data_IF_784479048639
#
_entry.id   IF_784479048639
#
_cell.length_a   1.000
_cell.length_b   1.000
_cell.length_c   1.000
_cell.angle_alpha   90.00
_cell.angle_beta   90.00
_cell.angle_gamma   90.00
#
_symmetry.space_group_name_H-M   'P 1'
#
loop_
_entity.id
_entity.type
_entity.pdbx_description
1 polymer ?
#
# COMPACT_ATOMS: atom_id res chain seq x y z
N UNK A 1 -8.82 -9.08 -11.46
CA UNK A 1 -8.43 -9.36 -10.35
C UNK A 1 -7.09 -10.26 -10.85
N UNK A 2 -5.80 -9.69 -10.87
CA UNK A 2 -4.89 -10.33 -11.49
C UNK A 2 -3.75 -10.97 -10.28
N UNK A 3 -3.82 -12.04 -10.83
CA UNK A 3 -2.81 -12.78 -9.16
C UNK A 3 -1.34 -13.54 -9.99
N UNK A 4 -0.60 -13.79 -9.11
CA UNK A 4 0.27 -15.34 -9.57
C UNK A 4 0.88 -15.09 -11.31
N UNK A 5 0.80 -13.56 -11.82
CA UNK A 5 1.33 -13.58 -12.66
C UNK A 5 2.26 -13.42 -13.29
N UNK A 6 2.92 -13.05 -14.23
CA UNK A 6 4.40 -12.45 -14.92
C UNK A 6 4.66 -10.99 -15.09
N UNK A 7 3.22 -10.38 -14.83
CA UNK A 7 3.03 -9.51 -15.49
C UNK A 7 4.23 -8.20 -14.71
N UNK A 8 5.23 -7.38 -15.69
CA UNK A 8 6.05 -6.65 -14.76
C UNK A 8 5.80 -4.97 -15.16
N UNK A 9 4.86 -4.86 -16.20
CA UNK A 9 4.26 -3.01 -16.00
C UNK A 9 2.66 -3.29 -15.96
N UNK A 10 1.71 -2.47 -15.97
CA UNK A 10 0.25 -2.08 -16.39
C UNK A 10 0.29 -1.82 -17.92
N UNK A 11 -0.60 -2.03 -18.86
CA UNK A 11 -0.50 -1.51 -19.98
C UNK A 11 -1.06 -0.26 -20.09
N UNK A 12 -0.79 1.01 -20.97
CA UNK A 12 -1.37 2.14 -21.15
C UNK A 12 -3.01 2.09 -21.50
N UNK A 13 -3.67 1.08 -22.39
CA UNK A 13 -5.28 0.87 -22.47
C UNK A 13 -5.74 0.68 -20.95
N UNK A 14 -5.11 0.05 -19.75
CA UNK A 14 -5.61 -0.18 -18.48
C UNK A 14 -6.68 1.86 -18.42
N UNK A 15 -6.02 2.68 -18.49
CA UNK A 15 -6.20 4.20 -18.88
C UNK A 15 -7.59 4.05 -18.96
N UNK A 16 -8.62 3.45 -20.17
CA UNK A 16 -9.83 3.15 -20.17
C UNK A 16 -10.74 2.90 -19.19
N UNK A 17 -10.34 2.23 -18.14
CA UNK A 17 -11.17 1.47 -16.99
C UNK A 17 -11.07 2.66 -16.12
N UNK A 18 -12.18 3.94 -15.99
CA UNK A 18 -12.28 5.03 -15.78
C UNK A 18 -13.44 4.70 -14.07
N UNK A 19 -14.21 3.90 -14.49
CA UNK A 19 -14.44 3.22 -13.41
C UNK A 19 -14.23 2.34 -12.41
N UNK A 20 -13.42 1.46 -12.59
CA UNK A 20 -12.20 1.03 -11.90
C UNK A 20 -12.79 1.29 -10.64
N UNK A 21 -13.36 0.56 -9.32
CA UNK A 21 -13.45 0.58 -8.08
C UNK A 21 -12.29 0.12 -7.40
N UNK A 22 -12.05 -1.14 -7.95
CA UNK A 22 -11.22 -2.19 -7.09
C UNK A 22 -10.13 -2.93 -8.14
N UNK A 23 -8.54 -2.58 -7.81
CA UNK A 23 -7.73 -2.79 -8.45
C UNK A 23 -6.57 -4.06 -7.68
N UNK A 24 -6.30 -5.54 -8.03
CA UNK A 24 -5.82 -6.61 -7.44
C UNK A 24 -4.83 -6.88 -8.27
N UNK A 25 -4.05 -6.90 -7.64
CA UNK A 25 -2.41 -6.87 -8.48
C UNK A 25 -1.28 -8.35 -7.24
N UNK A 26 -1.56 -9.42 -6.80
CA UNK A 26 -1.19 -10.30 -6.07
C UNK A 26 -0.13 -11.02 -6.34
N UNK A 27 0.67 -10.93 -5.90
CA UNK A 27 2.04 -11.53 -6.68
C UNK A 27 2.59 -11.44 -7.73
N UNK A 28 2.49 -10.27 -8.30
CA UNK A 28 3.24 -9.84 -9.28
C UNK A 28 4.48 -9.94 -9.38
N UNK A 29 5.07 -9.75 -10.71
CA UNK A 29 6.53 -9.13 -11.08
C UNK A 29 6.28 -7.69 -11.46
N UNK A 30 5.07 -6.76 -11.01
CA UNK A 30 5.08 -5.65 -11.12
C UNK A 30 6.08 -4.64 -10.41
N UNK A 31 6.71 -4.03 -11.05
CA UNK A 31 7.59 -2.62 -10.60
C UNK A 31 7.58 -1.14 -10.25
N UNK A 32 6.84 -1.11 -11.60
CA UNK A 32 6.72 0.58 -11.81
C UNK A 32 4.99 0.40 -12.10
N UNK A 33 4.47 1.13 -10.50
CA UNK A 33 2.56 1.28 -10.36
C UNK A 33 1.93 2.26 -10.77
N UNK A 34 3.18 3.13 -11.44
CA UNK A 34 2.70 4.79 -12.24
C UNK A 34 1.14 5.17 -12.64
N UNK A 35 0.69 4.27 -13.00
CA UNK A 35 -0.06 3.97 -14.03
C UNK A 35 -1.12 4.01 -13.05
N UNK A 36 -1.43 3.62 -11.93
CA UNK A 36 -2.44 2.93 -11.07
C UNK A 36 -2.88 4.47 -10.61
N UNK A 37 -2.13 5.84 -10.64
CA UNK A 37 -2.61 6.89 -10.43
C UNK A 37 -3.95 7.81 -11.25
N UNK A 38 -4.04 6.97 -12.17
CA UNK A 38 -5.27 7.30 -13.53
C UNK A 38 -6.51 6.59 -12.56
N UNK A 39 -6.89 5.63 -12.14
CA UNK A 39 -8.24 5.24 -11.58
C UNK A 39 -8.77 6.02 -10.42
N UNK A 40 -9.16 7.37 -10.93
CA UNK A 40 -9.72 8.43 -9.44
C UNK A 40 -10.75 7.68 -8.84
N UNK A 41 -11.53 6.57 -9.75
CA UNK A 41 -13.01 6.20 -8.51
C UNK A 41 -12.52 4.99 -7.37
N UNK A 42 -10.81 4.28 -8.01
CA UNK A 42 -10.54 3.68 -6.99
C UNK A 42 -10.43 3.58 -5.71
N UNK A 43 -11.27 2.69 -4.95
CA UNK A 43 -11.13 2.58 -3.45
C UNK A 43 -10.45 1.36 -2.92
N UNK A 44 -10.01 0.36 -3.43
CA UNK A 44 -9.48 -0.74 -2.63
C UNK A 44 -8.56 -1.34 -3.82
N UNK A 45 -7.21 -1.05 -3.48
CA UNK A 45 -6.09 -1.08 -3.89
C UNK A 45 -5.15 -2.59 -3.36
N UNK A 46 -4.94 -3.61 -4.05
CA UNK A 46 -4.36 -4.66 -3.52
C UNK A 46 -2.77 -4.92 -4.33
N UNK A 47 -1.74 -4.68 -3.70
CA UNK A 47 -0.63 -4.96 -4.28
C UNK A 47 0.04 -6.34 -3.46
N UNK A 48 -0.73 -6.78 -2.57
CA UNK A 48 0.34 -7.94 -1.83
C UNK A 48 1.18 -9.17 -2.77
N UNK A 49 2.31 -8.76 -2.06
CA UNK A 49 3.43 -10.04 -2.71
C UNK A 49 4.13 -9.81 -3.98
N UNK A 50 3.76 -8.19 -4.31
CA UNK A 50 4.51 -7.67 -5.54
C UNK A 50 5.66 -7.19 -5.35
N UNK A 51 6.02 -6.90 -6.77
CA UNK A 51 7.65 -6.58 -6.60
C UNK A 51 7.86 -5.06 -6.89
N UNK A 52 7.24 -4.07 -6.40
CA UNK A 52 6.76 -2.58 -6.46
C UNK A 52 7.64 -2.11 -5.66
N UNK A 53 8.95 -1.71 -6.39
CA UNK A 53 9.89 -0.68 -5.85
C UNK A 53 9.35 0.82 -5.12
N UNK A 54 8.44 1.41 -5.59
CA UNK A 54 7.99 2.48 -4.88
C UNK A 54 5.96 2.45 -5.30
N UNK A 55 5.99 3.58 -4.52
CA UNK A 55 4.26 3.68 -4.72
C UNK A 55 4.29 4.88 -5.38
N UNK A 56 3.35 4.60 -6.17
CA UNK A 56 2.68 5.51 -7.12
C UNK A 56 2.81 6.81 -6.63
N UNK A 57 3.47 8.18 -7.03
CA UNK A 57 3.41 9.23 -6.66
C UNK A 57 2.03 10.15 -6.44
N UNK A 58 1.18 9.54 -7.55
CA UNK A 58 -0.23 10.47 -7.64
C UNK A 58 -1.34 9.33 -6.19
N UNK A 59 -0.23 8.28 -6.00
CA UNK A 59 -1.46 7.80 -4.53
C UNK A 59 -2.07 8.85 -3.69
N UNK A 60 -0.94 9.78 -3.44
CA UNK A 60 -1.64 10.66 -2.43
C UNK A 60 -3.03 11.67 -3.29
N UNK A 61 -2.82 11.27 -4.03
CA UNK A 61 -4.17 12.21 -4.28
C UNK A 61 -6.05 11.42 -4.35
N UNK A 62 -5.53 9.96 -4.37
CA UNK A 62 -6.58 8.78 -4.74
C UNK A 62 -7.46 8.82 -3.03
N UNK A 63 -8.16 9.99 -3.35
CA UNK A 63 -8.69 10.49 -1.72
C UNK A 63 -9.76 9.53 -1.53
N UNK A 64 -10.72 8.58 -3.01
CA UNK A 64 -11.65 7.56 -2.86
C UNK A 64 -11.05 6.51 -2.40
N UNK A 65 -9.99 6.20 -1.80
CA UNK A 65 -9.06 4.55 -1.85
C UNK A 65 -9.75 4.71 -0.33
N UNK A 66 -10.37 3.50 0.13
CA UNK A 66 -10.69 2.99 1.27
C UNK A 66 -9.77 1.71 2.00
N UNK A 67 -8.99 1.03 0.97
CA UNK A 67 -8.35 0.04 1.36
C UNK A 67 -7.06 0.22 0.82
N UNK A 68 -5.89 0.15 1.26
CA UNK A 68 -4.31 -0.21 0.79
C UNK A 68 -3.99 -1.15 1.56
N UNK A 69 -3.86 -2.57 0.29
CA UNK A 69 -2.82 -3.75 1.08
C UNK A 69 -1.20 -3.49 -0.06
N UNK A 70 -0.39 -3.52 1.25
CA UNK A 70 0.58 -3.53 0.20
C UNK A 70 1.93 -4.89 1.16
N UNK A 71 1.04 -5.49 1.89
CA UNK A 71 1.49 -6.88 2.66
C UNK A 71 2.98 -7.60 1.37
N UNK A 72 3.57 -8.16 2.34
CA UNK A 72 4.58 -8.70 1.54
C UNK A 72 5.52 -8.01 0.33
N UNK A 73 5.74 -6.59 0.25
CA UNK A 73 6.09 -6.11 -0.49
C UNK A 73 7.71 -5.51 -0.44
N UNK A 74 8.26 -6.74 -0.22
CA UNK A 74 9.96 -6.90 -0.06
C UNK A 74 10.39 -5.58 -0.29
N UNK A 75 10.59 -5.66 -1.47
CA UNK A 75 11.11 -4.92 -2.37
C UNK A 75 10.61 -3.19 -2.46
N UNK A 76 9.78 -3.16 -1.34
CA UNK A 76 9.51 -1.09 -1.79
C UNK A 76 9.98 -0.54 -0.84
N UNK A 77 10.93 0.51 -1.09
CA UNK A 77 11.58 1.67 -0.27
C UNK A 77 10.92 2.19 0.47
N UNK A 78 9.85 2.21 0.77
CA UNK A 78 9.00 2.84 2.51
C UNK A 78 7.84 3.65 1.52
N UNK A 79 6.74 4.14 2.30
CA UNK A 79 5.62 5.00 2.40
C UNK A 79 6.11 6.76 2.28
N UNK A 80 5.74 7.48 1.54
CA UNK A 80 5.90 8.51 1.97
C UNK A 80 5.20 9.23 2.97
N UNK A 81 6.02 9.96 3.86
CA UNK A 81 5.78 9.96 5.31
C UNK A 81 3.89 11.11 5.60
N UNK A 82 4.06 11.46 4.58
CA UNK A 82 2.09 12.04 4.49
C UNK A 82 1.39 11.58 3.87
N UNK A 83 1.66 10.17 3.14
CA UNK A 83 0.79 9.48 2.23
C UNK A 83 -0.59 9.35 3.14
N UNK A 84 -0.44 8.43 4.36
CA UNK A 84 -1.65 8.07 4.94
C UNK A 84 -2.13 9.33 5.70
N UNK A 85 -1.88 10.09 6.39
CA UNK A 85 -2.63 11.50 6.38
C UNK A 85 -3.71 12.43 4.96
N UNK A 86 -3.10 12.10 3.54
CA UNK A 86 -3.94 12.71 2.58
C UNK A 86 -4.32 11.19 2.48
N UNK A 87 -4.45 10.51 2.34
CA UNK A 87 -5.69 9.35 2.19
C UNK A 87 -7.01 9.50 3.30
N UNK A 88 -7.34 10.58 3.39
CA UNK A 88 -8.68 10.38 4.32
C UNK A 88 -9.97 9.76 4.52
N UNK A 89 -9.82 8.54 3.73
CA UNK A 89 -10.90 7.77 3.25
C UNK A 89 -10.18 6.40 3.43
N UNK A 90 -9.17 6.36 3.96
CA UNK A 90 -8.46 5.47 4.47
C UNK A 90 -9.28 4.41 5.76
N UNK A 91 -9.44 3.44 5.08
CA UNK A 91 -10.29 2.73 6.17
C UNK A 91 -9.52 1.54 6.70
N UNK A 92 -8.83 0.92 5.84
CA UNK A 92 -8.02 -0.22 5.77
C UNK A 92 -6.52 -0.11 5.06
N UNK A 93 -5.68 -0.52 6.32
CA UNK A 93 -4.38 -0.50 5.68
C UNK A 93 -3.40 -1.85 6.29
N UNK A 94 -3.09 -2.01 5.18
CA UNK A 94 -2.48 -3.84 5.49
C UNK A 94 -0.67 -3.67 4.92
N UNK A 95 0.23 -3.36 5.92
CA UNK A 95 1.44 -3.74 5.74
C UNK A 95 2.55 -4.50 6.33
N UNK A 96 1.98 -5.40 6.52
CA UNK A 96 2.46 -6.87 6.70
C UNK A 96 3.43 -7.47 6.49
N UNK A 97 4.56 -7.37 6.59
CA UNK A 97 6.21 -8.31 5.66
C UNK A 97 6.81 -7.10 5.22
N UNK A 98 6.32 -6.12 4.99
CA UNK A 98 6.40 -5.06 4.02
C UNK A 98 8.12 -4.02 4.08
N UNK A 99 8.85 -4.23 5.51
CA UNK A 99 9.64 -3.33 5.92
C UNK A 99 10.87 -4.60 5.38
N UNK A 100 11.10 -4.33 4.29
CA UNK A 100 12.29 -4.46 3.82
C UNK A 100 13.89 -3.56 3.86
N UNK A 101 13.76 -2.50 3.29
CA UNK A 101 15.15 -1.71 2.77
C UNK A 101 14.38 -0.53 2.88
N UNK A 102 13.13 0.16 4.08
CA UNK A 102 12.80 1.38 3.64
C UNK A 102 13.51 2.39 3.71
N UNK A 103 13.84 3.21 3.50
CA UNK A 103 14.85 4.80 3.59
C UNK A 103 14.20 5.53 4.21
N UNK A 104 15.13 5.32 5.34
CA UNK A 104 14.27 7.10 6.88
C UNK A 104 15.45 8.03 6.39
N UNK A 105 14.36 8.70 5.19
CA UNK A 105 14.59 10.24 5.22
C UNK A 105 14.23 11.34 6.09
N UNK A 106 15.28 11.10 7.32
CA UNK A 106 15.42 11.79 8.37
C UNK A 106 16.88 12.01 8.78
N UNK A 107 17.53 13.24 9.53
CA UNK A 107 18.77 13.44 9.96
C UNK A 107 18.63 12.82 10.85
N UNK A 108 20.02 11.63 11.50
CA UNK A 108 20.16 11.00 12.45
C UNK A 108 19.31 9.67 13.14
N UNK A 109 20.26 8.78 12.85
CA UNK A 109 19.60 7.30 13.07
C UNK A 109 18.82 6.74 14.00
N UNK A 110 17.77 5.68 13.28
CA UNK A 110 17.17 4.59 14.49
C UNK A 110 16.57 5.62 15.59
N UNK A 111 15.56 5.99 14.74
CA UNK A 111 14.19 6.64 15.99
C UNK A 111 13.23 6.01 15.23
N UNK A 112 12.57 5.36 13.48
CA UNK A 112 11.30 4.88 13.55
C UNK A 112 11.10 3.44 13.41
N UNK A 113 12.16 2.54 14.31
CA UNK A 113 11.81 1.60 14.65
C UNK A 113 11.65 1.06 15.97
N UNK A 114 11.00 2.20 16.79
CA UNK A 114 10.20 2.00 17.71
C UNK A 114 9.22 2.35 17.99
N UNK A 115 8.45 3.46 17.44
CA UNK A 115 7.79 4.18 17.36
C UNK A 115 6.02 3.58 16.51
N UNK A 116 7.09 2.60 15.22
CA UNK A 116 6.02 2.37 14.63
C UNK A 116 6.08 0.89 14.79
N UNK A 117 6.70 0.12 15.49
CA UNK A 117 6.97 -1.12 16.31
C UNK A 117 6.16 -1.20 17.31
N UNK A 118 6.21 0.00 18.23
CA UNK A 118 4.74 0.10 19.24
C UNK A 118 3.56 0.50 19.00
N UNK A 119 3.11 0.85 17.58
CA UNK A 119 1.76 0.75 17.20
C UNK A 119 0.81 2.30 18.04
N UNK A 120 1.16 3.15 17.87
CA UNK A 120 0.53 4.49 18.37
C UNK A 120 0.28 4.92 17.18
N UNK A 121 -1.12 5.33 17.06
CA UNK A 121 -1.88 6.15 16.32
C UNK A 121 -1.49 6.41 15.20
N UNK A 122 -2.59 6.48 13.78
CA UNK A 122 -3.91 6.31 13.80
C UNK A 122 -4.54 5.34 12.51
N UNK A 123 -5.71 4.74 12.50
CA UNK A 123 -6.31 3.86 11.51
C UNK A 123 -5.48 2.33 12.08
N UNK A 124 -6.17 1.66 12.59
CA UNK A 124 -6.83 0.54 12.82
C UNK A 124 -5.41 -0.45 12.82
N UNK A 125 -4.24 -0.36 13.49
CA UNK A 125 -2.80 -0.89 13.38
C UNK A 125 -3.80 -2.99 13.78
N UNK A 126 -3.91 -3.77 12.98
CA UNK A 126 -4.58 -5.07 12.86
C UNK A 126 -2.81 -6.00 13.20
N UNK A 127 -2.52 -5.94 14.24
CA UNK A 127 -1.22 -6.57 14.80
C UNK A 127 -1.75 -7.82 15.56
N UNK A 128 -1.89 -8.66 14.45
CA UNK A 128 -2.07 -10.45 15.10
C UNK A 128 -1.12 -10.76 14.94
N UNK A 129 -0.33 -11.38 16.48
CA UNK A 129 0.33 -12.12 16.26
C UNK A 129 0.00 -13.29 16.82
N UNK A 130 -0.33 -14.72 16.53
CA UNK A 130 -1.04 -15.51 16.47
C UNK A 130 -2.19 -16.16 17.54
N UNK A 131 -3.16 -16.09 16.63
CA UNK A 131 -4.42 -16.94 17.52
C UNK A 131 -5.30 -15.84 17.90
N UNK A 132 -6.37 -15.88 17.16
CA UNK A 132 -8.07 -15.37 17.78
C UNK A 132 -7.65 -13.83 17.89
N UNK A 133 -8.88 -13.83 16.81
CA UNK A 133 -10.17 -12.43 17.43
C UNK A 133 -10.01 -11.19 16.70
N UNK A 134 -11.05 -11.16 16.16
CA UNK A 134 -11.57 -9.41 15.64
C UNK A 134 -11.59 -8.30 16.08
N UNK A 135 -11.16 -7.49 16.40
CA UNK A 135 -11.78 -6.23 16.39
C UNK A 135 -11.87 -5.14 15.85
N UNK A 136 -12.88 -3.96 16.17
CA UNK A 136 -13.57 -2.92 15.62
C UNK A 136 -12.53 -1.32 15.68
N UNK A 137 -13.25 -0.73 14.75
CA UNK A 137 -12.33 0.78 14.64
C UNK A 137 -12.30 1.51 15.91
N UNK A 138 -11.86 2.64 16.11
CA UNK A 138 -11.91 3.98 15.92
C UNK A 138 -10.25 4.75 15.33
#
# INVERSE_FOLDING_TARGET
>A
MISYTGITSLAPSFQCLEKLCSLRLEYTHLRDASLIREFEELKVLILRGSRIEQLPKGLVTMTKLKLLDISNTLFLSGIPHNLISKLSLLMELYIWNSFGDWEVEGRGGSRVSEALRKGKKAASIIYNNNNNNKLFML
#
